data_IF_971777413264
#
_entry.id   IF_971777413264
#
_cell.length_a   1.000
_cell.length_b   1.000
_cell.length_c   1.000
_cell.angle_alpha   90.00
_cell.angle_beta   90.00
_cell.angle_gamma   90.00
#
_symmetry.space_group_name_H-M   'P 1'
#
loop_
_entity.id
_entity.type
_entity.pdbx_description
1 polymer ?
#
# COMPACT_ATOMS: atom_id res chain seq x y z
N UNK A 1 -11.45 -30.90 19.34
CA UNK A 1 -10.83 -30.10 18.36
C UNK A 1 -10.73 -30.67 17.23
N UNK A 2 -11.30 -30.56 16.20
CA UNK A 2 -11.17 -31.12 14.44
C UNK A 2 -10.12 -30.89 13.58
N UNK A 3 -9.19 -31.22 13.63
CA UNK A 3 -8.48 -30.52 12.86
C UNK A 3 -8.40 -31.88 11.40
N UNK A 4 -8.29 -31.32 10.83
CA UNK A 4 -7.90 -32.38 9.14
C UNK A 4 -6.80 -32.73 8.76
N UNK A 5 -5.95 -33.15 8.10
CA UNK A 5 -4.95 -33.98 7.84
C UNK A 5 -4.17 -33.00 6.68
N UNK A 6 -2.68 -32.63 7.67
CA UNK A 6 -2.29 -31.58 7.00
C UNK A 6 -1.78 -31.56 5.35
N UNK A 7 -1.83 -33.00 5.08
CA UNK A 7 -1.69 -33.05 3.36
C UNK A 7 -2.62 -32.48 2.66
N UNK A 8 -4.05 -32.93 3.39
CA UNK A 8 -5.56 -32.41 2.48
C UNK A 8 -5.74 -30.24 2.54
N UNK A 9 -4.92 -30.18 3.51
CA UNK A 9 -4.48 -28.44 4.25
C UNK A 9 -3.63 -27.80 2.85
N UNK A 10 -2.16 -28.92 2.61
CA UNK A 10 -1.73 -28.09 1.84
C UNK A 10 -2.21 -28.19 0.45
N UNK A 11 -2.31 -29.52 0.26
CA UNK A 11 -3.28 -29.66 -1.43
C UNK A 11 -4.14 -28.32 -2.16
N UNK A 12 -5.00 -28.55 -0.54
CA UNK A 12 -6.29 -26.97 -0.81
C UNK A 12 -5.56 -25.77 -1.39
N UNK A 13 -4.48 -25.63 -0.73
CA UNK A 13 -4.27 -24.54 -0.59
C UNK A 13 -3.10 -24.09 -1.58
N UNK A 14 -2.32 -25.07 -2.42
CA UNK A 14 -1.76 -25.21 -3.13
C UNK A 14 -2.47 -25.16 -4.72
N UNK A 15 -3.69 -25.54 -4.92
CA UNK A 15 -4.37 -25.64 -5.72
C UNK A 15 -5.52 -24.39 -5.81
N UNK A 16 -6.21 -23.38 -4.53
CA UNK A 16 -6.73 -22.64 -4.18
C UNK A 16 -5.91 -21.24 -5.04
N UNK A 17 -4.25 -21.32 -4.86
CA UNK A 17 -3.46 -20.37 -5.11
C UNK A 17 -2.66 -20.64 -6.80
N UNK A 18 -3.19 -22.05 -7.53
CA UNK A 18 -2.56 -21.82 -8.51
C UNK A 18 -3.59 -22.46 -9.46
N UNK A 19 -5.07 -22.57 -9.39
CA UNK A 19 -6.63 -22.41 -10.15
C UNK A 19 -6.31 -23.95 -10.97
N UNK A 20 -5.36 -24.68 -10.37
CA UNK A 20 -4.95 -25.95 -11.18
C UNK A 20 -4.55 -27.32 -10.27
N UNK A 21 -5.08 -28.31 -10.41
CA UNK A 21 -4.85 -29.66 -9.51
C UNK A 21 -3.53 -30.39 -10.00
N UNK A 22 -2.95 -30.04 -11.50
CA UNK A 22 -1.53 -30.81 -11.77
C UNK A 22 -0.43 -29.66 -11.35
N UNK A 23 -1.05 -28.29 -11.63
CA UNK A 23 0.37 -27.03 -10.95
C UNK A 23 0.52 -27.65 -9.68
N UNK A 24 -0.56 -28.14 -8.66
CA UNK A 24 0.09 -28.18 -7.53
C UNK A 24 0.24 -29.27 -7.27
N UNK A 25 0.16 -30.63 -8.01
CA UNK A 25 0.81 -32.20 -8.03
C UNK A 25 2.00 -31.84 -8.38
N UNK A 26 2.73 -31.14 -9.11
CA UNK A 26 3.73 -30.71 -9.57
C UNK A 26 4.76 -30.37 -8.39
N UNK A 27 4.07 -29.19 -7.92
CA UNK A 27 4.45 -28.29 -6.83
C UNK A 27 5.12 -29.86 -5.37
N UNK A 28 3.67 -30.06 -5.44
CA UNK A 28 4.06 -31.04 -3.83
C UNK A 28 4.99 -32.58 -4.34
N UNK A 29 5.30 -33.06 -5.96
CA UNK A 29 5.97 -34.20 -5.83
C UNK A 29 4.62 -35.62 -5.90
N UNK A 30 3.73 -35.13 -6.14
CA UNK A 30 2.37 -36.10 -6.32
C UNK A 30 1.50 -36.53 -7.10
N UNK A 31 1.16 -37.44 -7.54
CA UNK A 31 0.13 -37.39 -8.61
C UNK A 31 -0.91 -36.58 -8.63
N UNK A 32 -1.50 -36.36 -9.59
CA UNK A 32 -3.07 -35.24 -9.49
C UNK A 32 -4.18 -35.84 -9.01
N UNK A 33 -4.19 -37.29 -9.32
CA UNK A 33 -5.24 -38.02 -8.65
C UNK A 33 -4.86 -38.01 -7.00
N UNK A 34 -3.39 -37.85 -6.72
CA UNK A 34 -3.27 -37.79 -5.00
C UNK A 34 -4.15 -36.64 -4.93
N UNK A 35 -3.93 -35.14 -5.31
CA UNK A 35 -4.26 -34.10 -5.02
C UNK A 35 -5.62 -34.10 -4.84
N UNK A 36 -6.43 -34.69 -5.96
CA UNK A 36 -7.95 -34.45 -6.11
C UNK A 36 -8.29 -34.97 -4.29
N UNK A 37 -7.80 -36.22 -4.43
CA UNK A 37 -8.33 -37.41 -3.56
C UNK A 37 -8.53 -36.56 -1.94
N UNK A 38 -7.18 -35.52 -1.86
CA UNK A 38 -7.14 -34.79 -0.58
C UNK A 38 -7.86 -33.81 -0.67
N UNK A 39 -8.28 -32.93 -1.79
CA UNK A 39 -9.54 -32.16 -1.94
C UNK A 39 -10.39 -32.97 -1.46
N UNK A 40 -11.06 -33.81 -1.70
CA UNK A 40 -12.22 -34.72 -1.83
C UNK A 40 -12.34 -34.99 -0.37
N UNK A 41 -11.42 -35.20 0.55
CA UNK A 41 -11.02 -35.73 1.67
C UNK A 41 -11.52 -34.42 2.78
N UNK A 42 -11.26 -33.86 2.20
CA UNK A 42 -11.07 -32.22 2.94
C UNK A 42 -12.21 -31.45 3.20
N UNK A 43 -13.43 -31.41 2.13
CA UNK A 43 -14.24 -31.22 1.82
C UNK A 43 -15.63 -32.75 2.04
N UNK A 44 -14.99 -33.52 2.11
CA UNK A 44 -16.10 -34.61 2.78
C UNK A 44 -15.76 -34.09 4.65
N UNK A 45 -14.98 -34.04 4.97
CA UNK A 45 -14.40 -33.24 6.59
C UNK A 45 -15.14 -32.09 6.62
N UNK A 46 -15.13 -31.26 5.93
CA UNK A 46 -15.83 -29.43 6.08
C UNK A 46 -17.34 -29.83 6.10
N UNK A 47 -17.95 -30.75 5.28
CA UNK A 47 -19.19 -31.07 4.62
C UNK A 47 -19.67 -30.05 3.62
N UNK A 48 -18.78 -29.45 2.90
CA UNK A 48 -19.01 -28.30 1.80
C UNK A 48 -18.12 -28.38 1.05
N UNK A 49 -18.53 -28.49 -0.63
CA UNK A 49 -17.56 -27.99 -1.41
C UNK A 49 -16.99 -27.15 -1.34
N UNK A 50 -15.39 -27.17 -1.60
CA UNK A 50 -14.54 -25.76 -1.74
C UNK A 50 -13.83 -25.29 -2.69
N UNK A 51 -14.22 -25.59 -3.80
CA UNK A 51 -14.02 -25.88 -5.40
C UNK A 51 -15.42 -25.81 -5.72
N UNK A 52 -15.70 -24.90 -6.92
CA UNK A 52 -15.99 -24.91 -8.45
C UNK A 52 -15.96 -25.29 -9.28
N UNK A 53 -16.25 -25.81 -10.76
CA UNK A 53 -15.55 -26.12 -12.16
C UNK A 53 -15.70 -24.73 -13.20
N UNK A 54 -15.27 -23.79 -13.13
CA UNK A 54 -15.71 -23.04 -14.15
C UNK A 54 -15.04 -23.33 -15.30
N UNK A 55 -15.39 -23.26 -16.83
CA UNK A 55 -14.56 -23.45 -18.29
C UNK A 55 -13.68 -24.62 -17.75
N UNK A 56 -12.26 -24.40 -18.16
CA UNK A 56 -11.76 -25.37 -17.75
C UNK A 56 -10.27 -25.44 -16.70
N UNK A 57 -11.24 -24.48 -15.52
CA UNK A 57 -10.73 -24.31 -14.40
C UNK A 57 -11.16 -24.40 -13.24
N UNK A 58 -10.45 -24.92 -11.79
CA UNK A 58 -11.23 -24.83 -10.68
C UNK A 58 -11.39 -23.84 -9.91
N UNK A 59 -12.38 -22.85 -9.61
CA UNK A 59 -12.41 -21.72 -8.84
C UNK A 59 -12.80 -22.22 -7.54
N UNK A 60 -12.35 -21.53 -6.25
CA UNK A 60 -12.77 -21.65 -4.61
C UNK A 60 -14.14 -21.05 -4.85
N UNK A 61 -15.21 -21.69 -4.25
CA UNK A 61 -16.52 -21.82 -3.90
C UNK A 61 -16.05 -20.51 -2.54
N UNK A 62 -17.52 -19.53 -2.52
CA UNK A 62 -17.72 -18.57 -0.94
C UNK A 62 -16.79 -19.13 0.19
N UNK A 63 -17.38 -20.53 0.44
CA UNK A 63 -16.89 -21.24 1.75
C UNK A 63 -15.19 -21.37 1.69
N UNK A 64 -14.83 -21.84 0.05
CA UNK A 64 -13.32 -22.31 -0.47
C UNK A 64 -12.62 -20.90 -0.25
N UNK A 65 -13.19 -19.75 -0.52
CA UNK A 65 -12.03 -18.80 -0.28
C UNK A 65 -12.09 -17.89 0.87
N UNK A 66 -12.90 -18.20 1.98
CA UNK A 66 -12.86 -17.66 3.38
C UNK A 66 -11.98 -18.92 4.25
N UNK A 67 -12.11 -20.32 3.94
CA UNK A 67 -11.07 -21.16 4.28
C UNK A 67 -9.83 -21.09 3.39
N UNK A 68 -9.77 -20.65 2.28
CA UNK A 68 -8.31 -20.32 1.98
C UNK A 68 -7.90 -18.97 2.50
N UNK A 69 -8.05 -18.12 2.72
CA UNK A 69 -7.69 -16.83 3.36
C UNK A 69 -7.04 -17.16 5.01
N UNK A 70 -8.03 -17.80 5.28
CA UNK A 70 -7.57 -18.38 7.04
C UNK A 70 -6.19 -19.56 6.98
N UNK A 71 -6.61 -20.81 5.96
CA UNK A 71 -5.76 -21.65 6.17
C UNK A 71 -4.30 -21.26 5.96
N UNK A 72 -4.10 -20.46 4.17
CA UNK A 72 -2.78 -19.61 3.78
C UNK A 72 -1.88 -19.05 4.81
N UNK A 73 -2.60 -18.54 6.06
CA UNK A 73 -1.80 -17.87 6.98
C UNK A 73 -1.34 -18.72 8.12
N UNK A 74 -2.34 -20.01 7.96
CA UNK A 74 -1.73 -20.98 9.38
C UNK A 74 -0.79 -21.72 8.64
N UNK A 75 -0.81 -21.67 7.38
CA UNK A 75 0.47 -22.65 7.00
C UNK A 75 1.82 -21.87 6.81
N UNK A 76 1.63 -20.61 6.14
CA UNK A 76 2.97 -19.82 6.76
C UNK A 76 3.43 -19.26 8.32
N UNK A 77 2.20 -19.61 9.25
CA UNK A 77 3.17 -19.03 10.45
C UNK A 77 3.97 -20.66 10.88
N UNK A 78 3.05 -21.92 10.35
CA UNK A 78 3.74 -23.35 10.79
C UNK A 78 5.12 -23.35 9.72
N UNK A 79 5.19 -23.17 8.65
CA UNK A 79 6.76 -23.14 7.90
C UNK A 79 7.74 -21.80 8.75
N UNK A 80 7.02 -21.19 9.30
CA UNK A 80 8.16 -19.84 10.03
C UNK A 80 8.68 -21.14 11.38
N UNK A 81 7.66 -21.43 11.90
CA UNK A 81 7.79 -22.43 13.31
C UNK A 81 8.46 -22.87 13.33
N UNK A 82 8.47 -23.75 11.99
CA UNK A 82 9.55 -25.19 11.24
C UNK A 82 10.88 -25.01 11.18
N UNK A 83 10.72 -23.45 10.34
CA UNK A 83 12.27 -22.89 10.16
C UNK A 83 12.81 -22.75 11.39
N UNK A 84 12.15 -21.99 12.43
CA UNK A 84 12.96 -21.31 13.58
C UNK A 84 13.58 -22.92 14.41
N UNK A 85 12.87 -24.29 14.28
CA UNK A 85 13.26 -25.03 15.02
C UNK A 85 14.30 -25.50 14.76
N UNK A 86 14.47 -25.66 13.13
CA UNK A 86 15.67 -26.36 12.35
C UNK A 86 17.11 -25.61 12.62
N UNK A 87 16.65 -24.55 12.84
CA UNK A 87 18.08 -23.42 13.31
C UNK A 87 18.91 -22.70 11.89
N UNK A 88 18.06 -22.86 10.79
CA UNK A 88 18.00 -22.51 9.17
C UNK A 88 17.64 -21.05 9.38
N UNK A 89 18.12 -20.39 9.93
CA UNK A 89 18.51 -18.95 9.63
C UNK A 89 18.00 -18.42 7.84
N UNK A 90 17.01 -18.63 7.39
CA UNK A 90 16.65 -17.99 6.12
C UNK A 90 16.62 -16.41 6.38
N UNK A 91 17.25 -15.25 5.75
CA UNK A 91 16.89 -13.89 5.93
C UNK A 91 15.19 -14.10 6.07
N UNK A 92 14.77 -13.63 7.59
CA UNK A 92 13.51 -12.90 7.22
C UNK A 92 13.10 -11.90 6.19
N UNK A 93 11.73 -12.36 5.83
CA UNK A 93 11.22 -11.30 4.48
C UNK A 93 10.17 -10.66 4.88
N UNK A 94 10.56 -9.06 5.13
CA UNK A 94 8.96 -8.60 5.37
C UNK A 94 8.25 -7.64 4.01
N UNK A 95 7.29 -8.12 3.87
CA UNK A 95 6.67 -7.90 2.86
C UNK A 95 5.76 -6.83 3.17
N UNK A 96 6.02 -5.66 2.52
CA UNK A 96 5.66 -4.13 2.80
C UNK A 96 4.96 -4.33 1.01
N UNK A 97 3.08 -3.97 1.23
CA UNK A 97 2.29 -2.94 0.10
C UNK A 97 2.32 -1.83 0.36
N UNK A 98 2.10 -0.76 -0.64
CA UNK A 98 1.41 0.67 -0.38
C UNK A 98 1.04 0.61 -1.71
N UNK A 99 0.44 2.82 -1.90
CA UNK A 99 -0.07 2.97 -2.89
C UNK A 99 1.47 3.18 -3.75
N UNK A 100 1.44 3.55 -5.10
CA UNK A 100 2.44 3.18 -5.99
C UNK A 100 3.20 4.70 -5.48
N UNK A 101 2.48 5.60 -5.57
CA UNK A 101 3.12 7.53 -5.11
C UNK A 101 3.92 6.78 -3.60
N UNK A 102 3.19 6.52 -2.94
CA UNK A 102 4.04 6.25 -1.55
C UNK A 102 5.50 5.59 -1.65
N UNK A 103 5.19 4.44 -1.97
CA UNK A 103 6.32 3.31 -2.73
C UNK A 103 7.08 4.12 -3.24
N UNK A 104 6.95 4.93 -4.58
CA UNK A 104 8.06 5.53 -5.24
C UNK A 104 8.89 6.62 -4.71
N UNK A 105 7.53 7.65 -4.09
CA UNK A 105 8.65 9.10 -3.60
C UNK A 105 8.65 8.60 -2.31
N UNK A 106 8.27 8.10 -1.12
CA UNK A 106 8.89 8.07 -0.15
C UNK A 106 9.34 7.10 0.09
N UNK A 107 8.90 5.79 -0.23
CA UNK A 107 9.39 4.51 0.69
C UNK A 107 10.72 4.02 -0.06
N UNK A 108 10.72 4.14 -1.67
CA UNK A 108 12.13 3.51 -2.15
C UNK A 108 13.35 4.63 -1.85
N UNK A 109 13.66 5.74 -1.67
CA UNK A 109 14.51 6.28 -1.16
C UNK A 109 15.17 6.45 0.02
N UNK A 110 14.16 5.37 0.80
CA UNK A 110 14.84 5.46 2.53
C UNK A 110 14.75 3.50 2.45
N UNK A 111 14.37 2.73 1.78
CA UNK A 111 14.55 1.65 1.31
C UNK A 111 15.74 1.13 2.06
N UNK A 112 17.01 1.30 1.77
CA UNK A 112 18.66 1.52 1.85
C UNK A 112 19.08 1.50 3.54
N UNK A 113 18.43 2.68 4.34
CA UNK A 113 18.15 3.34 5.31
C UNK A 113 17.60 2.27 6.48
N UNK A 114 16.58 1.99 6.06
CA UNK A 114 15.75 0.93 6.36
C UNK A 114 16.14 -0.66 6.80
N UNK A 115 16.70 -1.13 5.61
CA UNK A 115 17.90 -2.01 5.87
C UNK A 115 18.85 -1.70 6.45
N UNK A 116 19.77 -1.09 7.07
CA UNK A 116 20.98 -0.63 7.41
C UNK A 116 20.99 -0.98 8.66
N UNK A 117 19.24 -0.08 9.45
CA UNK A 117 18.95 0.01 10.84
C UNK A 117 18.55 -1.69 10.88
N UNK A 118 17.43 -2.00 10.34
CA UNK A 118 17.17 -3.33 10.26
C UNK A 118 17.63 -4.68 9.83
N UNK A 119 18.79 -4.78 10.33
CA UNK A 119 19.29 -5.42 10.02
C UNK A 119 18.56 -7.20 10.30
N UNK A 120 18.78 -8.12 9.52
CA UNK A 120 18.29 -9.30 9.37
C UNK A 120 16.95 -9.72 8.82
N UNK A 121 16.63 -8.90 8.20
CA UNK A 121 15.26 -8.86 6.79
C UNK A 121 15.78 -8.36 5.82
N UNK A 122 14.87 -8.94 5.08
CA UNK A 122 14.87 -9.13 3.15
C UNK A 122 13.60 -7.87 3.51
N UNK A 123 13.41 -7.26 2.59
CA UNK A 123 12.07 -6.51 2.16
C UNK A 123 11.88 -7.06 0.88
N UNK A 124 10.55 -7.07 0.75
CA UNK A 124 9.97 -6.93 -0.76
C UNK A 124 8.78 -5.94 -0.54
N UNK A 125 8.87 -5.01 -1.48
CA UNK A 125 8.32 -4.17 -1.50
C UNK A 125 7.22 -4.29 -2.92
N UNK A 126 5.88 -4.18 -2.71
CA UNK A 126 4.43 -4.23 -4.17
C UNK A 126 4.07 -3.25 -3.70
N UNK A 127 3.27 -2.80 -4.89
CA UNK A 127 2.61 -1.35 -5.14
C UNK A 127 1.02 -1.54 -5.93
N UNK A 128 0.09 -0.96 -4.88
CA UNK A 128 -1.26 -1.15 -6.24
C UNK A 128 -2.21 -0.13 -5.27
N UNK A 129 -3.38 0.46 -6.07
CA UNK A 129 -4.60 0.42 -4.90
C UNK A 129 -5.43 0.01 -4.69
N UNK A 130 -5.37 -1.35 -4.95
CA UNK A 130 -6.16 -2.20 -4.58
C UNK A 130 -6.03 -2.27 -2.87
N UNK A 131 -6.87 -2.31 -1.85
CA UNK A 131 -6.91 -2.58 -0.53
C UNK A 131 -6.18 -4.02 -1.00
N UNK A 132 -5.40 -4.54 0.02
CA UNK A 132 -4.45 -5.58 0.12
C UNK A 132 -5.49 -6.68 1.72
N UNK A 133 -5.56 -7.85 1.38
CA UNK A 133 -5.70 -8.72 2.18
C UNK A 133 -4.32 -9.15 2.85
N UNK A 134 -4.38 -9.09 4.05
CA UNK A 134 -3.36 -9.98 5.35
C UNK A 134 -4.06 -11.05 5.53
N UNK A 135 -5.48 -11.97 4.81
CA UNK A 135 -5.37 -13.03 4.63
C UNK A 135 -4.84 -13.69 3.71
N UNK A 136 -4.19 -15.11 3.71
CA UNK A 136 -2.69 -15.88 3.02
C UNK A 136 -1.47 -15.41 3.44
N UNK A 137 -1.05 -14.37 4.30
CA UNK A 137 0.09 -14.24 4.09
C UNK A 137 1.25 -13.44 3.42
N UNK A 138 0.35 -12.55 1.92
CA UNK A 138 1.26 -12.44 0.89
C UNK A 138 1.21 -10.93 0.99
N UNK A 139 0.83 -9.83 2.43
CA UNK A 139 1.79 -9.38 2.71
C UNK A 139 2.02 -9.27 4.70
N UNK A 140 2.32 -8.19 5.12
CA UNK A 140 3.04 -8.54 6.45
C UNK A 140 2.91 -6.86 7.13
N UNK A 141 3.03 -5.81 6.05
CA UNK A 141 2.34 -4.54 6.13
C UNK A 141 1.99 -4.14 5.00
N UNK A 142 1.14 -2.37 5.21
CA UNK A 142 0.57 -2.17 3.86
C UNK A 142 0.58 -0.51 4.60
N UNK A 143 0.97 0.57 2.96
CA UNK A 143 0.80 1.76 3.65
C UNK A 143 -0.30 1.95 2.66
N UNK A 144 -1.57 2.82 3.39
CA UNK A 144 -2.43 2.96 3.19
C UNK A 144 -3.23 4.57 3.32
N UNK A 145 -3.40 5.00 1.76
CA UNK A 145 -4.14 6.45 1.83
C UNK A 145 -5.45 6.30 1.76
N UNK A 146 -6.04 7.24 3.13
CA UNK A 146 -7.45 7.78 3.21
C UNK A 146 -7.73 8.02 4.64
N UNK A 147 -9.10 7.71 5.14
CA UNK A 147 -8.74 8.32 6.39
C UNK A 147 -8.77 7.34 7.54
N UNK A 148 -8.27 6.65 7.58
CA UNK A 148 -7.47 5.67 8.99
C UNK A 148 -8.66 4.46 9.42
N UNK A 149 -9.70 4.37 8.94
CA UNK A 149 -10.65 3.39 9.59
C UNK A 149 -10.64 2.12 8.56
N UNK A 150 -9.71 0.77 9.42
CA UNK A 150 -9.71 -0.05 8.10
C UNK A 150 -10.03 -1.10 9.53
N UNK A 151 -11.26 -2.06 9.49
CA UNK A 151 -12.13 -2.86 10.59
C UNK A 151 -10.96 -3.91 10.56
N UNK A 152 -10.51 -4.68 11.50
CA UNK A 152 -9.58 -5.49 11.41
C UNK A 152 -8.46 -5.99 11.66
N UNK A 153 -7.67 -4.72 11.61
CA UNK A 153 -6.27 -4.15 11.70
C UNK A 153 -5.93 -3.18 12.20
N UNK A 154 -4.51 -3.17 12.79
CA UNK A 154 -3.87 -1.84 13.59
C UNK A 154 -3.60 -1.33 12.71
N UNK A 155 -3.77 -0.14 12.57
CA UNK A 155 -3.97 1.26 12.17
C UNK A 155 -2.87 2.61 12.93
N UNK A 156 -1.53 2.76 12.01
CA UNK A 156 -0.67 3.62 13.07
C UNK A 156 -0.73 5.30 11.56
N UNK A 157 -0.82 6.44 12.18
CA UNK A 157 -0.99 7.32 11.07
C UNK A 157 0.62 7.44 11.08
N UNK A 158 0.76 8.00 10.00
CA UNK A 158 2.01 8.67 9.86
C UNK A 158 1.42 10.47 9.67
N UNK A 159 2.54 11.14 10.57
CA UNK A 159 2.11 12.75 11.03
C UNK A 159 2.65 13.42 10.15
N UNK A 160 2.82 15.03 10.88
CA UNK A 160 3.32 15.64 9.65
C UNK A 160 3.42 16.18 8.18
N UNK A 161 2.43 15.72 7.97
CA UNK A 161 1.65 15.80 6.32
C UNK A 161 0.75 16.98 6.19
N UNK A 162 1.25 17.64 5.58
CA UNK A 162 0.28 18.44 4.83
C UNK A 162 -0.10 18.43 2.99
N UNK A 163 -1.51 18.98 2.73
CA UNK A 163 -1.62 19.81 1.51
C UNK A 163 -1.57 20.93 1.22
N UNK A 164 -0.68 21.04 -0.11
CA UNK A 164 -0.23 22.82 -0.14
C UNK A 164 -0.06 22.72 -1.97
N UNK A 165 -0.41 23.76 -2.80
CA UNK A 165 -0.19 24.14 -4.20
C UNK A 165 1.23 24.29 -3.83
N UNK A 166 2.14 23.22 -5.21
CA UNK A 166 3.24 23.58 -5.05
C UNK A 166 3.66 23.67 -7.48
N UNK A 167 4.44 24.06 -7.49
CA UNK A 167 4.58 24.26 -8.47
C UNK A 167 6.49 25.09 -8.83
N UNK A 168 6.71 24.59 -10.35
CA UNK A 168 8.10 25.15 -10.20
C UNK A 168 8.96 26.31 -9.98
N UNK A 169 10.14 26.67 -9.67
CA UNK A 169 10.39 27.88 -9.11
C UNK A 169 10.47 29.00 -10.70
N UNK A 170 10.46 28.27 -11.70
CA UNK A 170 10.52 28.93 -12.84
C UNK A 170 8.97 29.50 -13.14
N UNK A 171 8.02 28.43 -13.12
CA UNK A 171 6.56 28.92 -12.96
C UNK A 171 5.85 29.80 -12.06
N UNK A 172 6.42 29.71 -10.65
CA UNK A 172 5.98 30.69 -9.42
C UNK A 172 6.36 32.21 -10.31
N UNK A 173 7.53 32.29 -10.40
CA UNK A 173 7.84 33.70 -11.07
C UNK A 173 7.38 33.97 -12.58
N UNK A 174 7.36 33.20 -13.29
CA UNK A 174 7.04 33.69 -14.67
C UNK A 174 5.31 34.11 -14.72
N UNK A 175 4.75 34.11 -13.58
CA UNK A 175 2.72 34.04 -13.62
C UNK A 175 3.24 35.26 -12.23
N UNK A 176 3.94 35.18 -11.81
CA UNK A 176 4.02 36.18 -10.58
C UNK A 176 3.12 36.46 -9.36
N UNK A 177 3.03 34.41 -9.03
CA UNK A 177 1.73 33.95 -7.77
C UNK A 177 2.09 34.52 -6.37
N UNK A 178 1.71 35.41 -5.86
CA UNK A 178 1.60 35.85 -4.54
C UNK A 178 0.71 35.68 -3.71
N UNK A 179 -0.55 35.24 -4.14
CA UNK A 179 -1.85 34.95 -3.13
C UNK A 179 -2.24 34.41 -4.10
N UNK A 180 -3.32 33.33 -3.03
CA UNK A 180 -4.12 32.19 -3.29
C UNK A 180 -5.34 32.79 -4.56
N UNK A 181 -5.75 33.66 -4.56
CA UNK A 181 -6.52 34.32 -5.84
C UNK A 181 -5.95 34.20 -7.28
N UNK A 182 -4.43 34.06 -7.44
CA UNK A 182 -3.73 34.54 -8.71
C UNK A 182 -3.93 33.02 -9.34
N UNK A 183 -4.13 32.13 -8.43
CA UNK A 183 -4.02 30.57 -9.06
C UNK A 183 -5.02 30.40 -10.10
N UNK A 184 -6.08 31.21 -9.94
CA UNK A 184 -7.69 31.69 -10.98
C UNK A 184 -6.97 31.81 -12.25
N UNK A 185 -5.64 32.18 -12.36
CA UNK A 185 -5.56 32.68 -13.71
C UNK A 185 -4.20 31.81 -14.55
N UNK A 186 -4.47 30.48 -14.00
CA UNK A 186 -2.92 29.44 -14.46
C UNK A 186 -3.79 28.27 -14.58
N UNK A 187 -2.73 26.89 -15.40
CA UNK A 187 -3.33 26.08 -15.15
C UNK A 187 -3.21 25.16 -13.93
N UNK A 188 -3.90 24.71 -13.31
CA UNK A 188 -4.30 23.92 -12.05
C UNK A 188 -4.17 22.23 -12.95
N UNK A 189 -3.48 21.64 -11.93
CA UNK A 189 -3.38 20.18 -12.46
C UNK A 189 -4.15 19.66 -11.38
N UNK A 190 -5.24 18.59 -11.85
CA UNK A 190 -6.03 18.43 -11.01
C UNK A 190 -5.40 16.44 -10.94
N UNK A 191 -5.50 16.24 -9.56
CA UNK A 191 -4.63 14.91 -8.93
C UNK A 191 -6.26 14.14 -7.99
N UNK A 192 -6.34 12.62 -8.68
CA UNK A 192 -7.27 12.11 -7.69
C UNK A 192 -7.41 11.81 -6.52
N UNK A 193 -5.70 11.58 -6.00
CA UNK A 193 -5.52 11.22 -4.89
C UNK A 193 -5.63 12.34 -3.56
N UNK A 194 -5.52 13.12 -3.35
CA UNK A 194 -5.64 14.01 -2.11
C UNK A 194 -7.02 14.32 -1.69
N UNK A 195 -6.90 14.03 -0.38
CA UNK A 195 -8.02 13.82 0.63
C UNK A 195 -8.70 15.53 0.68
N UNK A 196 -8.30 16.42 0.23
CA UNK A 196 -8.68 18.05 -0.17
C UNK A 196 -8.28 18.36 -1.33
N UNK A 197 -9.10 18.69 -2.23
CA UNK A 197 -9.28 19.16 -3.61
C UNK A 197 -9.43 20.48 -3.70
N UNK A 198 -9.07 21.07 -4.80
CA UNK A 198 -8.89 22.40 -5.49
C UNK A 198 -10.19 23.39 -5.01
N UNK A 199 -11.41 22.33 -5.12
CA UNK A 199 -12.61 23.81 -4.97
C UNK A 199 -12.50 23.73 -3.05
N UNK A 200 -11.89 22.79 -2.46
CA UNK A 200 -12.43 22.65 -0.80
C UNK A 200 -10.97 23.78 -0.71
N UNK A 201 -10.05 23.56 -0.70
CA UNK A 201 -9.08 24.22 -0.73
C UNK A 201 -9.16 26.00 -0.88
N UNK A 202 -9.33 26.28 -2.38
CA UNK A 202 -10.29 27.97 -2.15
C UNK A 202 -11.41 28.21 -1.37
N UNK A 203 -11.88 27.18 -1.33
CA UNK A 203 -13.03 27.60 0.05
C UNK A 203 -12.15 28.18 1.44
N UNK A 204 -11.09 27.02 1.89
CA UNK A 204 -10.09 27.36 3.13
C UNK A 204 -9.31 28.52 2.73
N UNK A 205 -9.10 29.00 1.85
CA UNK A 205 -8.36 30.39 2.15
C UNK A 205 -9.23 31.34 1.61
N UNK A 206 -10.29 31.34 1.54
CA UNK A 206 -11.41 32.37 1.14
C UNK A 206 -11.89 32.85 0.15
N UNK A 207 -11.26 32.23 -1.07
CA UNK A 207 -11.27 32.36 -2.54
C UNK A 207 -12.52 31.80 -3.27
N UNK A 208 -13.35 32.94 -3.73
CA UNK A 208 -14.50 31.87 -4.49
C UNK A 208 -14.39 31.80 -5.74
N UNK A 209 -14.84 30.87 -6.32
CA UNK A 209 -14.35 30.51 -7.35
C UNK A 209 -16.02 30.12 -7.50
N UNK A 210 -16.23 30.05 -9.35
CA UNK A 210 -17.69 29.42 -10.35
C UNK A 210 -17.49 28.20 -10.42
N UNK A 211 -15.66 28.77 -11.57
CA UNK A 211 -15.84 27.21 -12.94
C UNK A 211 -14.17 26.97 -12.78
N UNK A 212 -13.23 25.77 -11.97
CA UNK A 212 -12.16 25.54 -11.76
C UNK A 212 -11.51 24.90 -13.86
N UNK A 213 -10.80 25.47 -14.45
CA UNK A 213 -10.68 24.54 -15.82
C UNK A 213 -9.28 24.09 -15.44
N UNK A 214 -9.27 22.41 -15.30
CA UNK A 214 -8.70 22.00 -15.12
C UNK A 214 -8.25 21.40 -16.43
N UNK A 215 -6.55 21.28 -16.87
CA UNK A 215 -5.91 21.36 -18.13
C UNK A 215 -5.19 19.78 -18.36
N UNK A 216 -5.31 19.19 -17.32
CA UNK A 216 -4.85 17.99 -17.14
C UNK A 216 -4.81 17.33 -15.51
N UNK A 217 -5.65 16.07 -16.00
CA UNK A 217 -5.76 15.28 -15.09
C UNK A 217 -4.88 14.32 -14.56
N UNK A 218 -4.98 13.66 -13.65
CA UNK A 218 -3.21 12.32 -12.81
C UNK A 218 -4.66 11.93 -12.25
N UNK A 219 -4.45 10.51 -11.92
CA UNK A 219 -5.02 9.61 -10.94
C UNK A 219 -3.73 8.78 -10.09
N UNK A 220 -2.75 9.19 -9.84
CA UNK A 220 -1.38 9.31 -9.36
C UNK A 220 -0.81 10.46 -8.91
N UNK A 221 -0.59 11.10 -7.47
CA UNK A 221 0.26 11.95 -6.91
C UNK A 221 1.76 12.17 -8.01
N UNK A 222 2.50 11.12 -7.83
CA UNK A 222 3.74 11.13 -8.79
C UNK A 222 3.73 11.81 -10.18
N UNK A 223 2.71 11.76 -10.84
CA UNK A 223 2.52 12.73 -12.23
C UNK A 223 2.08 13.92 -11.91
N UNK A 224 1.01 13.75 -11.17
CA UNK A 224 0.97 15.82 -10.80
C UNK A 224 2.21 16.03 -10.42
N UNK A 225 2.87 15.49 -9.38
CA UNK A 225 4.07 16.29 -8.42
C UNK A 225 5.11 16.47 -10.67
N UNK A 226 5.13 15.65 -10.87
CA UNK A 226 6.47 15.38 -12.72
C UNK A 226 5.60 16.58 -12.79
N UNK A 227 4.90 16.88 -13.25
CA UNK A 227 3.79 17.80 -14.56
C UNK A 227 4.02 18.89 -13.81
N UNK A 228 4.08 19.26 -12.49
CA UNK A 228 4.18 20.32 -11.98
C UNK A 228 5.71 20.87 -11.80
N UNK A 229 6.71 19.85 -11.58
CA UNK A 229 7.91 19.98 -12.08
C UNK A 229 8.10 20.57 -13.29
N UNK A 230 7.94 19.97 -14.42
CA UNK A 230 8.15 20.61 -15.80
C UNK A 230 7.17 21.82 -16.29
N UNK A 231 6.61 22.38 -15.06
CA UNK A 231 6.40 23.61 -15.20
C UNK A 231 4.60 23.41 -16.64
N UNK A 232 4.09 22.14 -15.89
CA UNK A 232 2.74 22.51 -17.01
C UNK A 232 1.84 22.93 -16.09
N UNK A 233 2.17 23.26 -14.67
CA UNK A 233 0.85 24.14 -13.72
C UNK A 233 1.24 23.76 -12.59
N UNK A 234 0.00 24.14 -11.66
CA UNK A 234 0.05 24.09 -10.31
C UNK A 234 -0.26 23.18 -9.36
N UNK A 235 0.12 22.10 -8.90
CA UNK A 235 -0.58 20.96 -8.49
C UNK A 235 -0.75 21.21 -6.95
N UNK A 236 -2.12 20.45 -6.09
CA UNK A 236 -2.23 20.34 -5.05
C UNK A 236 -2.09 18.87 -3.97
N UNK A 237 -0.63 18.82 -3.96
CA UNK A 237 -0.28 17.65 -3.18
C UNK A 237 0.17 17.20 -1.98
N UNK A 238 0.53 16.41 -1.71
CA UNK A 238 1.38 16.11 -0.02
C UNK A 238 2.58 16.60 0.02
N UNK A 239 2.75 17.33 1.02
CA UNK A 239 4.25 17.88 1.37
C UNK A 239 5.39 16.53 1.78
N UNK A 240 4.83 14.91 2.08
CA UNK A 240 5.11 14.10 2.36
C UNK A 240 5.89 13.27 1.03
N UNK A 241 4.88 13.39 0.12
CA UNK A 241 5.31 12.68 -1.22
C UNK A 241 6.11 13.57 -1.93
N UNK A 242 5.29 14.84 -1.53
CA UNK A 242 6.86 15.88 -2.39
C UNK A 242 7.94 15.90 -1.69
N UNK A 243 8.55 15.45 -0.73
CA UNK A 243 9.43 15.96 0.57
C UNK A 243 11.06 15.78 -0.77
N UNK A 244 11.36 14.88 -1.51
CA UNK A 244 12.41 15.21 -2.34
C UNK A 244 12.50 16.21 -3.31
N UNK A 245 11.30 16.32 -3.81
CA UNK A 245 11.05 17.75 -4.92
C UNK A 245 11.40 18.84 -3.87
N UNK A 246 10.56 19.45 -2.96
CA UNK A 246 11.08 20.35 -2.29
C UNK A 246 12.29 20.05 -1.36
N UNK A 247 13.20 19.28 -1.08
CA UNK A 247 14.46 19.37 -0.79
C UNK A 247 15.29 19.49 -2.00
N UNK A 248 15.33 19.45 -2.98
CA UNK A 248 16.03 19.41 -3.93
C UNK A 248 15.98 21.07 -4.44
N UNK A 249 14.70 21.17 -4.64
CA UNK A 249 14.21 22.65 -4.86
C UNK A 249 13.79 22.82 -6.33
N UNK A 250 13.19 21.62 -6.27
CA UNK A 250 12.58 20.83 -8.12
C UNK A 250 11.17 21.86 -7.89
N UNK A 251 10.35 21.43 -6.79
CA UNK A 251 9.46 22.48 -6.48
C UNK A 251 9.50 22.87 -5.46
N UNK A 252 8.61 24.03 -5.16
CA UNK A 252 8.25 24.82 -3.97
C UNK A 252 7.04 25.25 -3.78
N UNK A 253 6.51 25.01 -2.25
CA UNK A 253 5.00 25.70 -1.75
C UNK A 253 5.11 27.30 -2.46
N UNK A 254 4.03 27.49 -2.98
CA UNK A 254 3.33 28.56 -4.35
C UNK A 254 3.57 29.91 -2.94
N UNK A 255 3.04 29.37 -2.09
CA UNK A 255 2.33 30.42 -0.66
C UNK A 255 3.26 30.32 0.48
N UNK A 256 4.40 29.55 0.15
CA UNK A 256 5.18 29.00 1.52
C UNK A 256 4.28 28.18 2.56
N UNK A 257 4.17 27.96 3.75
CA UNK A 257 3.39 27.50 4.55
C UNK A 257 1.88 27.93 5.16
N UNK A 258 1.87 29.35 4.67
CA UNK A 258 0.66 30.28 5.28
C UNK A 258 -0.93 29.23 4.89
N UNK A 259 -0.92 28.74 3.78
CA UNK A 259 -1.94 28.16 2.97
C UNK A 259 -2.09 26.83 2.97
N UNK A 260 -1.03 26.21 3.73
CA UNK A 260 -0.91 24.40 3.56
C UNK A 260 -1.83 23.93 4.72
N UNK A 261 -2.93 23.11 4.24
CA UNK A 261 -3.70 22.34 4.94
C UNK A 261 -3.05 20.65 6.22
N UNK A 262 -3.41 20.52 7.36
CA UNK A 262 -2.80 19.50 7.49
C UNK A 262 -4.06 18.38 7.31
N UNK A 263 -3.33 17.38 6.84
CA UNK A 263 -4.16 15.98 6.70
C UNK A 263 -3.41 14.80 7.17
N UNK A 264 -4.35 14.15 7.83
CA UNK A 264 -3.92 12.72 8.39
C UNK A 264 -4.00 11.78 6.71
N UNK A 265 -3.51 11.42 6.22
CA UNK A 265 -3.81 10.85 4.83
C UNK A 265 -3.37 9.55 4.72
N UNK A 266 -1.66 9.46 5.28
CA UNK A 266 -1.09 7.94 4.93
C UNK A 266 -0.90 7.22 6.03
N UNK A 267 -1.22 6.12 6.12
CA UNK A 267 -1.55 5.15 7.40
C UNK A 267 -0.55 3.83 7.25
N UNK A 268 -0.18 3.47 8.23
CA UNK A 268 1.18 2.14 8.20
C UNK A 268 -0.21 1.26 8.77
N UNK A 269 -0.51 0.29 7.89
CA UNK A 269 -1.33 -0.76 8.33
C UNK A 269 -1.01 -2.24 8.65
N UNK A 270 -1.97 -3.04 9.55
CA UNK A 270 -0.81 -4.34 9.35
C UNK A 270 -1.94 -5.35 10.84
N UNK A 271 -1.74 -6.61 10.80
CA UNK A 271 -2.81 -7.44 11.48
C UNK A 271 -2.23 -7.07 12.69
N UNK A 272 -3.08 -7.64 13.68
CA UNK A 272 -2.57 -7.63 15.19
C UNK A 272 -2.12 -8.98 15.69
N UNK A 273 -2.37 -9.93 14.99
CA UNK A 273 -2.04 -11.50 15.17
C UNK A 273 -0.43 -10.88 14.65
N UNK A 274 0.71 -11.61 15.26
CA UNK A 274 2.26 -11.30 14.95
C UNK A 274 2.93 -10.51 14.25
N UNK A 275 1.99 -9.19 15.08
CA UNK A 275 2.71 -7.59 14.80
C UNK A 275 4.08 -7.35 15.07
N UNK A 276 4.71 -8.29 16.71
CA UNK A 276 5.97 -8.23 17.23
C UNK A 276 6.87 -7.91 16.57
N UNK A 277 6.60 -8.87 15.04
CA UNK A 277 7.34 -9.11 13.96
C UNK A 277 7.88 -7.82 13.44
N UNK A 278 6.60 -7.02 12.88
CA UNK A 278 6.69 -6.11 11.52
C UNK A 278 6.75 -4.60 12.75
N UNK A 279 6.57 -4.62 14.07
CA UNK A 279 6.78 -3.38 15.23
C UNK A 279 7.73 -2.92 14.38
N UNK A 280 9.23 -3.14 14.68
CA UNK A 280 10.63 -2.57 14.18
C UNK A 280 10.16 -1.56 13.14
N UNK A 281 9.86 -2.41 11.99
CA UNK A 281 9.53 -1.45 10.44
C UNK A 281 8.71 -0.44 10.91
N UNK A 282 7.41 -0.83 11.36
CA UNK A 282 6.54 -0.21 11.49
C UNK A 282 6.90 1.21 12.43
N UNK A 283 7.72 1.06 13.45
CA UNK A 283 8.47 2.02 14.15
C UNK A 283 9.22 2.95 13.06
N UNK A 284 9.85 2.22 12.47
CA UNK A 284 11.08 3.01 11.60
C UNK A 284 9.92 3.71 10.91
N UNK A 285 9.47 3.56 9.92
CA UNK A 285 8.50 4.10 8.89
C UNK A 285 7.52 5.43 9.58
N UNK A 286 7.43 4.91 11.04
CA UNK A 286 6.64 6.12 12.35
C UNK A 286 7.51 7.35 12.20
N UNK A 287 8.76 6.86 12.41
CA UNK A 287 9.86 8.29 12.88
C UNK A 287 10.74 8.72 11.74
N UNK A 288 10.87 8.03 10.97
CA UNK A 288 11.27 8.72 9.46
C UNK A 288 10.16 9.85 9.41
N UNK A 289 8.93 9.68 8.98
CA UNK A 289 7.86 10.33 8.48
C UNK A 289 8.00 11.36 9.38
N UNK A 290 7.65 11.66 10.73
CA UNK A 290 8.09 12.58 11.40
C UNK A 290 9.22 13.64 10.84
N UNK A 291 10.47 12.84 11.11
CA UNK A 291 11.88 13.68 10.28
C UNK A 291 11.62 14.13 9.10
N UNK A 292 10.75 13.50 8.45
CA UNK A 292 10.52 14.33 6.60
C UNK A 292 9.54 15.47 6.83
N UNK A 293 8.88 15.66 7.74
CA UNK A 293 8.31 16.94 7.74
C UNK A 293 9.41 18.11 7.98
N UNK A 294 8.59 18.98 6.94
CA UNK A 294 9.29 20.66 7.14
C UNK A 294 9.19 20.72 8.53
N UNK A 295 9.93 21.34 8.91
CA UNK A 295 10.25 22.35 10.80
C UNK A 295 9.28 23.55 9.97
N UNK A 296 8.35 24.08 11.30
CA UNK A 296 7.61 24.98 10.85
C UNK A 296 8.53 26.25 10.97
#
# INVERSE_FOLDING_TARGET
MRIPPIKSIIAFESVGRTGSITRAADEQGISPSAVSHQIANLESLIGRPLFTREGRGLVLTPAGQQYFGEISQLLVQLGRATDHASGTRAPEVIRIHSSPSFGLLWLLPRIRALQAEQQGFKIRLSCSYEPVSFSGGAYDVDIRHGHGIWPGVEVRTLGGETLTPMASREFIEAHDLRQPADLLGVPLIFSESPLVQWPQWFSNVGVSQRDLGYELFFDRSYMALEAAQQGLGVCLESTLLAASYLADGRLQPVFGTSHAVPVSAHHVVFPAAGAERVVPVVNWILDAARHAAPRP
#
